data_IF_783627455499
#
_entry.id   IF_783627455499
#
_cell.length_a   1.000
_cell.length_b   1.000
_cell.length_c   1.000
_cell.angle_alpha   90.00
_cell.angle_beta   90.00
_cell.angle_gamma   90.00
#
_symmetry.space_group_name_H-M   'P 1'
#
loop_
_entity.id
_entity.type
_entity.pdbx_description
1 polymer ?
#
# COMPACT_ATOMS: atom_id res chain seq x y z
N UNK A 1 0.21 -10.84 13.75
CA UNK A 1 0.23 -10.31 11.93
C UNK A 1 0.99 -10.14 11.20
N UNK A 2 1.08 -10.72 10.13
CA UNK A 2 2.09 -10.28 9.11
C UNK A 2 2.26 -9.03 9.52
N UNK A 3 3.84 -8.34 8.90
CA UNK A 3 3.93 -7.22 8.88
C UNK A 3 3.78 -6.23 8.00
N UNK A 4 3.14 -6.67 6.65
CA UNK A 4 2.48 -6.39 5.65
C UNK A 4 0.61 -5.55 6.30
N UNK A 5 0.17 -6.23 7.60
CA UNK A 5 -1.09 -5.49 7.97
C UNK A 5 -0.37 -4.53 8.47
N UNK A 6 0.63 -4.40 9.25
CA UNK A 6 0.61 -3.33 9.96
C UNK A 6 1.17 -1.79 9.43
N UNK A 7 1.28 -1.39 7.98
CA UNK A 7 1.10 -0.60 7.78
C UNK A 7 -0.17 0.07 6.78
N UNK A 8 -1.03 -0.90 6.60
CA UNK A 8 -2.61 -0.89 6.50
C UNK A 8 -3.26 -1.18 7.23
N UNK A 9 -3.55 -1.43 8.37
CA UNK A 9 -4.23 -1.56 9.99
C UNK A 9 -4.11 0.00 10.39
N UNK A 10 -3.19 0.64 10.27
CA UNK A 10 -3.50 2.13 10.56
C UNK A 10 -4.24 3.09 9.41
N UNK A 11 -5.05 2.43 8.64
CA UNK A 11 -5.60 3.09 7.64
C UNK A 11 -7.28 2.37 7.88
N UNK A 12 -7.27 1.59 8.74
CA UNK A 12 -8.39 0.97 9.12
C UNK A 12 -9.30 1.59 9.86
N UNK A 13 -9.94 2.32 10.20
CA UNK A 13 -10.98 2.79 11.06
C UNK A 13 -12.39 2.54 11.53
N UNK A 14 -12.93 2.04 12.09
CA UNK A 14 -14.20 1.11 12.28
C UNK A 14 -14.40 1.52 13.73
N UNK A 15 -16.23 2.63 13.53
CA UNK A 15 -16.46 2.96 14.78
C UNK A 15 -17.79 1.52 14.91
N UNK A 16 -17.54 1.29 16.50
CA UNK A 16 -18.28 0.89 17.27
C UNK A 16 -19.44 0.98 18.14
N UNK A 17 -20.25 0.24 17.99
CA UNK A 17 -21.43 0.49 18.76
C UNK A 17 -22.52 -0.86 19.74
N UNK A 18 -22.33 -0.74 21.33
CA UNK A 18 -22.49 -2.13 21.50
C UNK A 18 -22.04 -3.55 21.22
N UNK A 19 -21.26 -3.32 20.52
CA UNK A 19 -19.96 -4.30 19.88
C UNK A 19 -20.43 -4.87 18.57
N UNK A 20 -21.13 -3.91 17.86
CA UNK A 20 -21.40 -4.33 16.13
C UNK A 20 -20.52 -3.09 15.64
N UNK A 21 -20.06 -3.13 14.41
CA UNK A 21 -19.59 -1.58 13.49
C UNK A 21 -20.45 -0.83 13.29
N UNK A 22 -20.53 0.35 13.56
CA UNK A 22 -21.21 1.55 13.25
C UNK A 22 -21.18 1.96 11.82
N UNK A 23 -19.64 2.11 11.46
CA UNK A 23 -18.99 2.56 10.62
C UNK A 23 -17.56 2.23 10.11
N UNK A 24 -17.92 1.92 9.03
CA UNK A 24 -16.73 1.05 8.65
C UNK A 24 -15.93 2.05 7.69
N UNK A 25 -14.74 2.26 7.82
CA UNK A 25 -13.55 3.36 7.20
C UNK A 25 -12.27 2.56 6.86
N UNK A 26 -12.38 1.81 6.36
CA UNK A 26 -11.37 0.66 5.70
C UNK A 26 -11.15 1.59 3.66
N UNK A 27 -9.62 1.22 3.25
CA UNK A 27 -9.62 1.94 2.55
C UNK A 27 -10.34 1.26 1.12
N UNK A 28 -10.30 0.09 1.93
CA UNK A 28 -11.18 -0.96 0.75
C UNK A 28 -12.35 -0.77 0.65
N UNK A 29 -13.30 -0.86 1.89
CA UNK A 29 -14.60 -0.34 1.71
C UNK A 29 -14.87 0.84 0.90
N UNK A 30 -13.92 2.20 1.14
CA UNK A 30 -14.24 3.21 0.64
C UNK A 30 -14.09 3.17 -1.08
N UNK A 31 -12.88 2.67 -1.97
CA UNK A 31 -12.83 1.92 -2.69
C UNK A 31 -13.77 1.67 -3.35
N UNK A 32 -13.39 -0.07 -3.40
CA UNK A 32 -14.45 -1.04 -3.68
C UNK A 32 -16.12 -0.08 -3.86
N UNK A 33 -16.43 0.20 -2.42
CA UNK A 33 -18.11 1.10 -2.40
C UNK A 33 -18.01 1.74 -3.66
N UNK A 34 -17.11 2.93 -3.58
CA UNK A 34 -17.40 3.75 -4.94
C UNK A 34 -17.13 3.46 -6.02
N UNK A 35 -16.45 2.69 -6.49
CA UNK A 35 -15.90 2.04 -7.90
C UNK A 35 -16.98 0.44 -8.39
N UNK A 36 -17.92 0.02 -7.48
CA UNK A 36 -18.37 -1.16 -7.83
C UNK A 36 -19.95 -0.87 -7.12
N UNK A 37 -19.65 -1.41 -5.81
CA UNK A 37 -21.32 -1.38 -4.80
C UNK A 37 -20.75 -1.19 -3.81
N UNK A 38 -21.54 -1.28 -2.38
CA UNK A 38 -21.63 -0.70 -1.31
C UNK A 38 -21.81 -2.32 -0.11
N UNK A 39 -22.29 -3.29 -1.06
CA UNK A 39 -22.06 -4.83 -0.76
C UNK A 39 -21.01 -5.35 -0.87
N UNK A 40 -20.26 -5.24 -1.91
CA UNK A 40 -18.88 -6.05 -2.11
C UNK A 40 -18.01 -4.99 -1.10
N UNK A 41 -17.66 -3.81 -1.13
CA UNK A 41 -16.95 -3.09 -0.52
C UNK A 41 -17.42 -3.75 1.13
N UNK A 42 -18.12 -3.88 1.70
CA UNK A 42 -18.42 -4.33 3.27
C UNK A 42 -17.81 -5.86 3.11
N UNK A 43 -18.21 -6.71 2.05
CA UNK A 43 -17.31 -8.18 1.95
C UNK A 43 -15.69 -8.11 1.99
N UNK A 44 -15.42 -7.49 1.52
CA UNK A 44 -14.15 -6.76 1.58
C UNK A 44 -13.28 -5.94 2.28
N UNK A 45 -14.23 -5.07 3.25
CA UNK A 45 -13.58 -4.33 3.74
C UNK A 45 -12.21 -4.20 5.17
N UNK A 46 -12.28 -5.54 5.65
CA UNK A 46 -11.33 -6.00 6.85
C UNK A 46 -10.32 -7.28 6.05
N UNK A 47 -10.35 -6.96 4.73
CA UNK A 47 -9.24 -7.85 3.69
C UNK A 47 -7.96 -6.86 3.87
N UNK A 48 -6.57 -7.33 3.86
CA UNK A 48 -5.64 -6.36 3.34
C UNK A 48 -5.81 -5.69 2.07
N UNK A 49 -5.35 -4.40 2.30
CA UNK A 49 -5.43 -3.32 1.24
C UNK A 49 -4.11 -3.44 0.48
N UNK A 50 -4.29 -4.00 -1.08
CA UNK A 50 -3.61 -4.07 -2.08
C UNK A 50 -2.93 -3.01 -2.45
N UNK A 51 -1.44 -2.76 -2.63
CA UNK A 51 -0.80 -1.85 -3.21
C UNK A 51 -0.28 -2.44 -4.17
N UNK A 52 -0.60 -1.53 -5.51
CA UNK A 52 -0.51 -2.23 -7.07
C UNK A 52 0.57 -0.97 -7.61
N UNK A 53 1.68 -0.86 -6.88
CA UNK A 53 2.88 0.26 -6.95
C UNK A 53 4.19 -0.80 -6.77
N UNK A 54 3.73 -1.96 -6.65
CA UNK A 54 4.87 -2.97 -7.28
C UNK A 54 4.04 -4.92 -6.76
N UNK A 55 4.60 -5.67 -8.01
CA UNK A 55 4.06 -6.11 -7.85
C UNK A 55 4.47 -7.13 -8.72
N UNK A 56 4.57 -8.50 -8.42
CA UNK A 56 5.31 -9.51 -9.98
C UNK A 56 3.82 -10.81 -10.38
N UNK A 57 3.97 -10.81 -11.17
CA UNK A 57 2.57 -11.82 -12.40
C UNK A 57 3.40 -12.90 -13.13
N UNK A 58 3.55 -14.00 -13.46
CA UNK A 58 4.02 -14.39 -14.28
C UNK A 58 3.20 -13.92 -15.68
N UNK A 59 3.91 -14.07 -16.93
CA UNK A 59 3.22 -14.18 -18.14
C UNK A 59 1.80 -14.54 -18.24
N UNK A 60 2.23 -15.74 -18.56
CA UNK A 60 1.07 -16.36 -18.81
C UNK A 60 -0.64 -17.03 -17.63
N UNK A 61 -0.50 -15.68 -16.86
CA UNK A 61 -1.19 -16.08 -15.40
C UNK A 61 -2.15 -15.62 -15.72
N UNK A 62 -3.80 -16.40 -14.81
CA UNK A 62 -4.77 -16.43 -15.66
C UNK A 62 -4.88 -14.86 -14.68
N UNK A 63 -4.59 -13.78 -14.10
CA UNK A 63 -4.26 -12.90 -13.36
C UNK A 63 -4.55 -11.70 -14.06
N UNK A 64 -4.24 -11.68 -15.49
CA UNK A 64 -4.45 -10.63 -16.49
C UNK A 64 -5.65 -10.55 -17.13
N UNK A 65 -6.40 -11.75 -17.60
CA UNK A 65 -7.65 -11.55 -18.10
C UNK A 65 -9.03 -11.01 -16.53
N UNK A 66 -8.74 -11.37 -15.31
CA UNK A 66 -9.28 -10.84 -14.18
C UNK A 66 -9.06 -9.29 -14.05
N UNK A 67 -7.63 -9.58 -13.43
CA UNK A 67 -6.94 -7.65 -13.90
C UNK A 67 -8.04 -6.69 -15.00
N UNK A 68 -8.01 -7.18 -16.16
CA UNK A 68 -8.48 -6.44 -17.10
C UNK A 68 -10.02 -6.33 -16.89
N UNK A 69 -10.62 -7.35 -16.94
CA UNK A 69 -12.57 -7.58 -16.20
C UNK A 69 -12.70 -6.40 -15.34
N UNK A 70 -12.02 -6.67 -14.46
CA UNK A 70 -12.19 -6.37 -12.74
C UNK A 70 -11.66 -3.80 -13.56
N UNK A 71 -10.49 -4.19 -14.05
CA UNK A 71 -10.68 -2.50 -14.13
C UNK A 71 -11.35 -1.99 -15.20
N UNK A 72 -11.95 -2.94 -16.43
CA UNK A 72 -13.23 -2.28 -16.94
C UNK A 72 -14.24 -2.26 -16.05
N UNK A 73 -14.55 -3.13 -15.33
CA UNK A 73 -15.49 -3.33 -14.08
C UNK A 73 -15.79 -1.59 -13.15
N UNK A 74 -14.43 -1.54 -12.79
CA UNK A 74 -14.66 -0.56 -11.88
C UNK A 74 -14.58 1.00 -12.41
N UNK A 75 -13.93 0.91 -13.74
CA UNK A 75 -14.08 2.22 -14.66
C UNK A 75 -15.27 2.56 -14.54
N UNK A 76 -16.00 2.08 -14.73
CA UNK A 76 -17.49 2.40 -15.06
C UNK A 76 -18.06 3.40 -14.49
N UNK A 77 -17.62 3.68 -13.09
CA UNK A 77 -18.25 4.72 -12.25
C UNK A 77 -17.10 5.86 -12.87
N UNK A 78 -16.54 5.87 -13.58
CA UNK A 78 -15.71 7.26 -13.57
C UNK A 78 -14.43 7.65 -13.13
N UNK A 79 -13.79 6.58 -11.99
CA UNK A 79 -13.11 7.30 -11.32
C UNK A 79 -12.05 6.35 -11.27
N UNK A 80 -10.92 7.26 -11.90
CA UNK A 80 -9.33 6.85 -12.17
C UNK A 80 -8.49 6.27 -10.92
N UNK A 81 -8.72 7.30 -9.90
CA UNK A 81 -8.08 7.20 -9.26
C UNK A 81 -8.25 5.71 -8.04
N UNK A 82 -7.40 5.04 -7.84
CA UNK A 82 -7.65 3.64 -6.95
C UNK A 82 -8.22 2.70 -8.03
N UNK A 83 -8.54 2.95 -9.15
CA UNK A 83 -9.01 1.67 -10.10
C UNK A 83 -8.46 0.37 -10.14
N UNK A 84 -6.58 0.51 -10.34
CA UNK A 84 -5.89 -0.64 -10.30
C UNK A 84 -5.46 -1.17 -9.42
N UNK A 85 -5.87 -0.76 -8.03
CA UNK A 85 -5.81 -1.13 -6.33
C UNK A 85 -7.11 -2.06 -6.21
N UNK A 86 -8.02 -1.26 -6.63
CA UNK A 86 -9.82 -1.87 -6.52
C UNK A 86 -9.96 -3.39 -8.03
N UNK A 87 -8.88 -3.16 -8.94
CA UNK A 87 -9.05 -4.26 -9.56
C UNK A 87 -8.15 -5.35 -9.57
N UNK A 88 -7.10 -5.22 -8.60
CA UNK A 88 -5.84 -6.26 -8.28
C UNK A 88 -6.67 -6.85 -7.19
N UNK A 89 -7.17 -5.92 -5.98
CA UNK A 89 -8.05 -6.80 -4.76
C UNK A 89 -9.06 -7.67 -5.20
N UNK A 90 -9.90 -7.19 -6.54
CA UNK A 90 -11.04 -8.26 -6.69
C UNK A 90 -10.47 -9.31 -7.44
N UNK A 91 -9.03 -9.24 -8.20
CA UNK A 91 -8.99 -10.46 -9.14
C UNK A 91 -8.19 -11.35 -7.68
N UNK A 92 -7.73 -10.86 -6.75
CA UNK A 92 -7.04 -11.91 -6.04
C UNK A 92 -8.18 -12.48 -4.77
N UNK A 93 -8.86 -11.56 -4.24
CA UNK A 93 -10.24 -11.85 -3.52
C UNK A 93 -11.85 -12.43 -4.34
N UNK A 94 -12.12 -11.87 -5.00
CA UNK A 94 -13.05 -12.22 -5.71
C UNK A 94 -12.92 -13.75 -6.49
N UNK A 95 -11.83 -13.53 -7.58
CA UNK A 95 -11.79 -14.47 -9.06
C UNK A 95 -10.84 -15.23 -8.30
N UNK A 96 -10.87 -15.13 -6.82
CA UNK A 96 -9.61 -16.45 -6.05
C UNK A 96 -8.49 -16.73 -6.76
N UNK A 97 -7.50 -15.73 -7.01
CA UNK A 97 -6.11 -15.94 -7.39
C UNK A 97 -5.47 -16.32 -6.61
N UNK A 98 -4.84 -17.52 -6.67
CA UNK A 98 -3.30 -17.49 -5.86
C UNK A 98 -2.32 -16.92 -5.76
N UNK A 99 -2.28 -15.72 -4.49
CA UNK A 99 -1.09 -14.68 -4.55
C UNK A 99 -0.23 -15.45 -3.43
N UNK A 100 0.82 -14.71 -3.26
CA UNK A 100 1.65 -14.09 -1.86
C UNK A 100 1.54 -12.65 -1.66
N UNK A 101 1.95 -12.29 -0.52
CA UNK A 101 1.99 -10.42 0.16
C UNK A 101 3.38 -10.97 0.56
N UNK A 102 4.00 -9.88 -0.10
CA UNK A 102 5.27 -9.34 0.36
C UNK A 102 5.33 -8.28 1.67
N UNK A 103 6.13 -8.68 2.69
CA UNK A 103 6.09 -7.86 3.53
C UNK A 103 6.31 -6.04 3.00
N UNK A 104 6.48 -5.54 4.25
CA UNK A 104 5.96 -4.40 4.25
C UNK A 104 7.60 -3.47 3.47
N UNK A 105 8.11 -4.14 4.09
CA UNK A 105 9.78 -3.62 3.60
C UNK A 105 10.00 -3.35 2.31
N UNK A 106 9.73 -4.58 1.83
CA UNK A 106 10.09 -4.83 0.13
C UNK A 106 8.93 -3.46 -0.72
N UNK A 107 7.94 -2.57 0.28
CA UNK A 107 7.31 -1.85 -0.69
C UNK A 107 6.86 -0.59 0.43
N UNK A 108 7.77 -0.14 1.01
CA UNK A 108 7.67 0.95 2.03
C UNK A 108 6.75 2.50 1.62
N UNK A 109 5.33 2.61 2.07
CA UNK A 109 4.78 3.56 2.17
C UNK A 109 5.30 4.85 2.99
N UNK A 110 6.15 5.30 2.36
CA UNK A 110 6.07 7.01 3.20
C UNK A 110 5.37 7.81 3.79
N UNK A 111 4.09 7.82 3.13
CA UNK A 111 3.13 8.51 3.76
C UNK A 111 2.71 7.69 4.89
N UNK A 112 3.15 6.68 5.26
CA UNK A 112 2.71 6.33 6.95
C UNK A 112 3.79 6.44 7.78
N UNK A 113 4.85 6.23 7.65
CA UNK A 113 5.87 6.41 8.64
C UNK A 113 7.08 6.53 7.71
N UNK A 114 7.84 7.47 7.75
CA UNK A 114 9.22 7.55 7.20
C UNK A 114 10.08 6.92 7.37
N UNK A 115 11.26 6.30 6.60
CA UNK A 115 12.58 5.02 7.07
C UNK A 115 13.11 5.72 7.70
N UNK A 116 13.99 4.58 8.05
CA UNK A 116 15.64 5.14 8.41
C UNK A 116 15.94 4.80 7.99
N UNK A 117 17.36 5.16 8.23
CA UNK A 117 18.89 5.23 7.49
C UNK A 117 20.04 4.66 8.42
N UNK A 118 20.58 3.67 7.84
CA UNK A 118 21.33 2.75 8.12
C UNK A 118 22.50 3.46 7.49
N UNK A 119 23.25 3.96 8.52
CA UNK A 119 24.40 5.00 7.81
C UNK A 119 25.68 3.94 7.37
N UNK A 120 25.90 2.67 8.35
CA UNK A 120 27.05 1.60 8.39
C UNK A 120 26.97 1.18 6.66
N UNK A 121 25.70 0.64 6.66
CA UNK A 121 25.14 0.12 5.32
C UNK A 121 24.94 0.59 4.55
N UNK A 122 24.47 1.86 4.42
CA UNK A 122 23.80 2.97 3.66
C UNK A 122 22.60 3.21 2.17
N UNK A 123 22.19 2.29 3.22
CA UNK A 123 20.44 1.95 2.65
C UNK A 123 19.35 2.44 3.67
N UNK A 124 18.27 2.17 3.48
CA UNK A 124 17.02 3.01 4.46
C UNK A 124 16.71 1.27 4.48
N UNK A 125 15.91 1.41 6.05
CA UNK A 125 15.56 0.29 6.98
C UNK A 125 14.23 0.83 7.40
N UNK A 126 13.64 -0.13 7.48
CA UNK A 126 12.46 -0.32 8.38
C UNK A 126 12.38 0.77 9.86
N UNK A 127 11.84 1.51 10.18
CA UNK A 127 11.77 1.68 11.23
C UNK A 127 11.35 0.91 12.75
N UNK A 128 11.06 -0.15 12.47
CA UNK A 128 10.48 -1.30 13.51
C UNK A 128 12.08 -2.14 13.55
N UNK A 129 11.97 -3.06 14.75
CA UNK A 129 13.10 -3.83 15.07
C UNK A 129 12.34 -5.38 14.10
N UNK A 130 13.35 -5.68 13.61
CA UNK A 130 14.63 -5.59 13.29
C UNK A 130 14.95 -4.83 12.82
N UNK A 131 14.22 -4.07 11.97
CA UNK A 131 15.35 -2.95 10.97
C UNK A 131 15.77 -3.76 9.51
N UNK A 132 14.41 -4.53 8.77
CA UNK A 132 15.01 -4.80 7.64
C UNK A 132 15.06 -4.18 6.69
N UNK A 133 15.95 -4.43 5.77
CA UNK A 133 16.11 -3.33 4.84
C UNK A 133 15.15 -2.88 3.81
N UNK A 134 14.59 -2.09 3.12
CA UNK A 134 14.08 -1.32 2.80
C UNK A 134 13.97 -1.91 0.76
N UNK A 135 13.25 -2.70 0.55
CA UNK A 135 13.75 -2.92 -0.83
C UNK A 135 12.95 -1.92 -1.93
N UNK A 136 12.12 -1.23 -1.70
CA UNK A 136 11.62 -0.02 -2.56
C UNK A 136 10.94 1.01 -1.75
N UNK A 137 11.32 2.30 -1.92
CA UNK A 137 10.80 3.05 -1.43
C UNK A 137 9.76 3.98 -2.32
N UNK A 138 8.49 4.03 -1.49
CA UNK A 138 7.24 3.99 -2.27
C UNK A 138 7.05 5.55 -1.71
N UNK A 139 7.09 6.85 -2.52
CA UNK A 139 6.31 8.24 -2.18
C UNK A 139 5.08 8.56 -2.92
N UNK A 140 4.21 7.69 -2.88
CA UNK A 140 2.89 8.30 -2.57
C UNK A 140 2.64 9.04 -1.47
N UNK A 141 1.71 10.32 -2.06
CA UNK A 141 1.31 11.15 -0.57
C UNK A 141 2.77 12.24 -0.61
N UNK A 142 3.37 12.14 -1.18
CA UNK A 142 4.84 13.11 -1.07
C UNK A 142 5.14 13.75 -2.40
N UNK A 143 4.20 14.58 -2.56
CA UNK A 143 4.23 14.86 -4.04
C UNK A 143 5.35 15.82 -4.19
N UNK A 144 5.26 17.00 -3.69
CA UNK A 144 6.65 17.56 -3.44
C UNK A 144 7.62 16.62 -3.84
N UNK A 145 7.94 15.92 -2.82
CA UNK A 145 9.60 14.88 -3.43
C UNK A 145 9.28 14.60 -4.72
N UNK A 146 8.67 13.85 -5.53
CA UNK A 146 8.41 13.21 -6.55
C UNK A 146 8.35 14.42 -7.74
N UNK A 147 7.95 15.72 -7.24
CA UNK A 147 7.76 16.48 -8.55
C UNK A 147 9.39 16.79 -8.38
N UNK A 148 9.82 17.42 -7.16
CA UNK A 148 11.14 18.04 -7.06
C UNK A 148 12.55 16.63 -6.56
N UNK A 149 13.12 16.86 -7.77
CA UNK A 149 14.50 15.35 -7.25
C UNK A 149 15.31 16.02 -6.52
N UNK A 150 15.35 17.49 -6.00
CA UNK A 150 16.72 18.25 -5.31
C UNK A 150 16.28 17.95 -3.82
N UNK A 151 14.99 17.83 -4.00
CA UNK A 151 14.19 18.16 -2.15
C UNK A 151 15.02 16.59 -1.34
N UNK A 152 15.63 17.16 -0.31
CA UNK A 152 16.18 15.97 0.97
C UNK A 152 15.44 16.37 2.31
N UNK A 153 15.01 15.28 2.25
CA UNK A 153 14.22 14.48 3.78
C UNK A 153 14.95 14.62 5.06
N UNK A 154 14.18 15.08 5.95
CA UNK A 154 14.55 14.46 7.09
C UNK A 154 14.49 13.22 7.39
N UNK A 155 15.53 12.70 7.36
CA UNK A 155 15.58 11.07 7.84
C UNK A 155 16.13 10.84 8.99
N UNK A 156 15.82 10.05 10.16
CA UNK A 156 16.22 9.23 11.56
C UNK A 156 16.70 8.53 11.26
N UNK A 157 18.53 8.44 11.57
CA UNK A 157 18.98 7.37 11.32
C UNK A 157 18.90 6.17 12.67
N UNK A 158 19.47 4.51 12.69
CA UNK A 158 19.51 3.75 13.39
C UNK A 158 20.39 4.06 15.30
N UNK A 159 21.04 5.04 14.86
CA UNK A 159 21.53 5.78 16.20
C UNK A 159 20.52 6.80 16.44
N UNK A 160 19.70 7.36 16.01
CA UNK A 160 18.45 8.55 16.46
C UNK A 160 19.07 9.97 15.72
N UNK A 161 20.29 10.27 15.30
CA UNK A 161 20.41 11.24 14.26
C UNK A 161 19.38 11.74 13.46
N UNK A 162 19.51 12.94 13.03
CA UNK A 162 18.96 13.23 11.77
C UNK A 162 19.82 13.85 11.05
N UNK A 163 19.64 13.81 9.91
CA UNK A 163 20.50 14.18 8.53
C UNK A 163 19.13 14.26 7.39
N UNK A 164 19.97 15.01 6.62
CA UNK A 164 19.16 15.38 5.11
C UNK A 164 19.71 14.69 4.26
N UNK A 165 18.78 13.40 3.55
CA UNK A 165 18.57 12.75 3.25
C UNK A 165 17.87 12.68 1.36
N UNK A 166 18.06 12.51 0.34
CA UNK A 166 17.17 11.79 -0.55
C UNK A 166 16.26 10.82 -0.48
N UNK A 167 15.21 10.65 -0.71
CA UNK A 167 14.40 9.13 -0.60
C UNK A 167 14.63 8.74 -2.09
N UNK A 168 15.51 9.09 -2.60
CA UNK A 168 15.56 8.24 -4.29
C UNK A 168 17.10 7.71 -4.24
N UNK A 169 16.80 6.72 -5.11
CA UNK A 169 18.58 6.25 -5.41
C UNK A 169 19.19 7.27 -5.83
N UNK A 170 20.17 7.98 -5.42
CA UNK A 170 21.33 8.40 -6.43
C UNK A 170 21.78 7.59 -7.52
N UNK A 171 21.22 7.36 -8.41
CA UNK A 171 22.32 6.98 -10.05
C UNK A 171 23.84 7.92 -9.67
#
# INVERSE_FOLDING_TARGET
MPQSDRAYVKNANVEWLFGFPKKIKTINYKNISKSISSSLGRKYAFHSTLNAGAFAINNNSRIWGCFQKNIKLASKKGRIFGTDQVALALSIYEDNIPSEFLPAYCNWMCEFNMPKFDINKGHFVEPYIPNHPIALVHLAGLDDIRQDKTILSDVETLDGLRIKKSLRYNV
#
